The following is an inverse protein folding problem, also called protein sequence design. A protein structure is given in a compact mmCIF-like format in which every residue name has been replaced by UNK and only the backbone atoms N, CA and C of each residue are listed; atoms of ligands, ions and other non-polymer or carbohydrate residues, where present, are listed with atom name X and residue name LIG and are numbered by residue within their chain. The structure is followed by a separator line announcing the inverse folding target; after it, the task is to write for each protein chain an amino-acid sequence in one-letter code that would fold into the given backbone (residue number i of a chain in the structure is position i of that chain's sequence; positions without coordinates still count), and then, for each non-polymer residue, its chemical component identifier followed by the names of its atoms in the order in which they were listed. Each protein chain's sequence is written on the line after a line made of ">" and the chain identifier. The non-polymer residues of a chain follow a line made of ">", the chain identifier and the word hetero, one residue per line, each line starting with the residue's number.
data_IF_957161429431
#
_entry.id   IF_957161429431
#
_cell.length_a   1.000
_cell.length_b   1.000
_cell.length_c   1.000
_cell.angle_alpha   90.00
_cell.angle_beta   90.00
_cell.angle_gamma   90.00
#
_symmetry.space_group_name_H-M   'P 1'
#
loop_
_entity.id
_entity.type
_entity.pdbx_description
1 polymer ?
#
# COMPACT_ATOMS: atom_id res chain seq x y z
N UNK A 1 -10.98 31.53 11.04
CA UNK A 1 -10.94 30.70 10.09
C UNK A 1 -9.37 30.50 9.80
N UNK A 2 -8.40 31.56 9.67
CA UNK A 2 -6.68 31.93 9.95
C UNK A 2 -6.55 30.88 10.80
N UNK A 3 -6.50 31.14 11.94
CA UNK A 3 -5.76 30.21 13.13
C UNK A 3 -6.09 28.52 12.84
N UNK A 4 -7.03 28.12 12.34
CA UNK A 4 -7.48 26.79 12.17
C UNK A 4 -6.91 26.28 10.72
N UNK A 5 -6.22 27.19 9.90
CA UNK A 5 -5.79 26.78 8.57
C UNK A 5 -4.55 26.28 8.44
N UNK A 6 -3.50 27.54 9.56
CA UNK A 6 -2.67 27.12 10.30
C UNK A 6 -2.21 26.67 11.03
N UNK A 7 -3.31 26.08 11.74
CA UNK A 7 -3.09 24.65 12.45
C UNK A 7 -3.26 23.75 11.63
N UNK A 8 -3.90 23.37 10.67
CA UNK A 8 -3.76 22.28 9.78
C UNK A 8 -2.48 22.09 8.73
N UNK A 9 -2.13 23.26 8.65
CA UNK A 9 -1.32 23.25 8.11
C UNK A 9 0.26 22.55 8.42
N UNK A 10 0.89 22.99 9.88
CA UNK A 10 1.34 22.74 10.69
C UNK A 10 1.16 21.15 10.89
N UNK A 11 -0.11 20.39 10.89
CA UNK A 11 0.04 18.79 11.35
C UNK A 11 0.10 18.68 10.09
N UNK A 12 0.24 18.93 8.98
CA UNK A 12 -0.08 18.99 7.40
C UNK A 12 1.88 18.85 7.63
N UNK A 13 2.55 19.45 7.84
CA UNK A 13 3.86 19.71 7.34
C UNK A 13 4.99 18.47 7.32
N UNK A 14 4.85 17.58 8.38
CA UNK A 14 5.70 16.49 8.32
C UNK A 14 5.57 15.48 7.67
N UNK A 15 4.39 15.71 7.19
CA UNK A 15 3.83 14.33 6.13
C UNK A 15 4.64 14.79 5.05
N UNK A 16 4.34 16.13 4.32
CA UNK A 16 4.70 16.94 2.92
C UNK A 16 6.05 16.66 3.17
N UNK A 17 7.05 17.40 3.80
CA UNK A 17 8.50 16.50 4.05
C UNK A 17 9.09 15.53 3.90
N UNK A 18 8.33 14.52 4.58
CA UNK A 18 8.20 12.62 4.15
C UNK A 18 8.34 12.50 3.23
N UNK A 19 7.10 13.01 2.56
CA UNK A 19 6.96 12.62 1.15
C UNK A 19 8.09 13.09 0.45
N UNK A 20 8.44 14.36 0.36
CA UNK A 20 9.40 14.67 -0.70
C UNK A 20 10.66 14.22 -0.44
N UNK A 21 10.84 14.08 1.02
CA UNK A 21 12.21 13.20 1.01
C UNK A 21 11.99 12.09 0.88
N UNK A 22 11.06 11.34 0.75
CA UNK A 22 11.09 9.58 0.59
C UNK A 22 10.85 9.02 -1.14
N UNK A 23 10.53 10.65 -2.16
CA UNK A 23 10.42 10.55 -3.12
C UNK A 23 11.76 11.03 -4.13
N UNK A 24 12.19 12.38 -3.63
CA UNK A 24 13.12 12.75 -4.14
C UNK A 24 14.89 12.40 -3.35
N UNK A 25 14.95 11.88 -2.68
CA UNK A 25 15.78 11.62 -1.58
C UNK A 25 16.34 10.22 -2.30
N UNK A 26 17.82 9.85 -3.01
CA UNK A 26 18.36 8.26 -3.06
C UNK A 26 18.66 7.78 -2.02
N UNK A 27 18.73 6.21 -1.98
CA UNK A 27 19.69 5.88 -0.44
C UNK A 27 20.91 6.01 -0.73
N UNK A 28 21.43 6.11 -1.84
CA UNK A 28 22.92 6.53 -1.90
C UNK A 28 22.92 6.91 -3.23
N UNK A 29 23.74 8.12 -3.90
CA UNK A 29 23.93 8.57 -4.78
C UNK A 29 24.41 7.95 -6.14
N UNK A 30 25.61 6.91 -6.01
CA UNK A 30 26.69 6.51 -6.42
C UNK A 30 26.35 4.96 -6.39
N UNK A 31 26.06 4.34 -5.36
CA UNK A 31 25.99 3.02 -5.23
C UNK A 31 24.58 2.07 -5.10
N UNK A 32 23.68 3.29 -4.65
CA UNK A 32 22.38 2.40 -5.22
C UNK A 32 21.34 3.88 -5.17
N UNK A 33 21.17 4.15 -6.25
CA UNK A 33 20.79 5.36 -6.67
C UNK A 33 18.80 5.82 -6.56
N UNK A 34 18.74 4.58 -5.85
CA UNK A 34 16.91 4.78 -5.91
C UNK A 34 16.45 5.41 -4.75
N UNK A 35 14.92 6.11 -5.26
CA UNK A 35 14.62 6.49 -4.43
C UNK A 35 13.49 6.04 -2.76
N UNK A 36 14.38 6.61 -1.83
CA UNK A 36 13.67 6.06 -0.49
C UNK A 36 12.52 5.40 -0.33
N UNK A 37 11.58 5.85 -0.82
CA UNK A 37 9.84 5.50 -1.03
C UNK A 37 9.69 4.11 -1.88
N UNK A 38 10.11 3.82 -2.66
CA UNK A 38 10.43 2.33 -3.33
C UNK A 38 11.06 1.63 -2.81
N UNK A 39 12.71 1.43 -2.22
CA UNK A 39 13.34 0.68 -1.68
C UNK A 39 12.46 0.65 -0.29
N UNK A 40 12.32 1.41 0.48
CA UNK A 40 11.37 0.98 1.70
C UNK A 40 10.01 -0.17 1.79
N UNK A 41 10.20 0.16 0.47
CA UNK A 41 8.00 -0.74 0.45
C UNK A 41 8.71 -1.50 -0.30
N UNK A 42 9.90 -1.78 -0.98
CA UNK A 42 10.81 -3.17 -1.43
C UNK A 42 11.40 -3.94 0.28
N UNK A 43 11.68 -3.37 1.58
CA UNK A 43 12.01 -3.78 2.58
C UNK A 43 10.50 -4.19 3.19
N UNK A 44 9.44 -2.86 3.40
CA UNK A 44 7.97 -3.24 4.04
C UNK A 44 7.44 -4.31 3.27
N UNK A 45 7.23 -4.62 2.87
CA UNK A 45 6.78 -5.75 1.87
C UNK A 45 7.47 -7.30 2.27
N UNK A 46 8.63 -7.12 1.99
CA UNK A 46 9.56 -8.05 1.95
C UNK A 46 9.40 -9.12 3.63
N UNK A 47 9.26 -8.42 4.89
CA UNK A 47 8.85 -8.26 5.67
C UNK A 47 7.48 -9.09 5.71
N UNK A 48 6.83 -8.41 5.20
CA UNK A 48 4.81 -9.00 5.34
C UNK A 48 5.24 -10.33 4.77
N UNK A 49 6.03 -10.49 3.27
CA UNK A 49 6.03 -11.69 2.27
C UNK A 49 6.86 -13.07 3.20
N UNK A 50 7.65 -12.60 4.31
CA UNK A 50 8.85 -13.78 4.75
C UNK A 50 8.01 -14.16 6.00
N UNK A 51 7.38 -13.08 6.65
CA UNK A 51 6.19 -13.71 7.74
C UNK A 51 5.06 -15.04 7.21
N UNK A 52 4.31 -14.74 5.83
CA UNK A 52 3.35 -15.47 5.24
C UNK A 52 3.95 -16.72 5.21
N UNK A 53 5.50 -16.71 4.65
CA UNK A 53 6.11 -17.79 3.97
C UNK A 53 6.34 -19.13 5.34
N UNK A 54 6.95 -18.10 6.42
CA UNK A 54 7.61 -18.81 7.79
C UNK A 54 6.14 -19.53 8.15
N UNK A 55 5.20 -18.61 7.85
CA UNK A 55 3.55 -19.04 8.74
C UNK A 55 2.82 -19.95 7.62
N UNK A 56 3.19 -20.64 6.75
CA UNK A 56 2.81 -21.29 5.55
C UNK A 56 3.73 -22.88 6.01
N UNK A 57 4.63 -22.67 6.46
CA UNK A 57 5.64 -23.64 6.46
C UNK A 57 6.28 -24.03 5.20
N UNK A 58 6.15 -23.53 4.17
CA UNK A 58 6.47 -23.94 2.90
C UNK A 58 7.92 -23.79 3.06
N UNK A 59 8.85 -24.68 1.85
CA UNK A 59 10.16 -24.30 1.55
C UNK A 59 9.81 -24.18 -0.22
N UNK A 60 10.99 -22.72 -0.56
CA UNK A 60 10.19 -22.48 -1.37
C UNK A 60 11.81 -22.55 -2.44
N UNK A 61 11.92 -22.62 -3.62
CA UNK A 61 13.10 -22.58 -4.54
C UNK A 61 13.23 -20.66 -4.08
N UNK A 62 14.51 -20.71 -4.50
CA UNK A 62 14.73 -19.23 -4.99
C UNK A 62 13.86 -18.63 -5.98
N UNK A 63 13.90 -19.32 -7.02
CA UNK A 63 13.20 -18.60 -8.02
C UNK A 63 11.62 -18.38 -7.86
N UNK A 64 11.02 -19.06 -7.27
CA UNK A 64 8.91 -19.02 -6.75
C UNK A 64 9.52 -17.85 -5.99
N UNK A 65 10.43 -18.02 -4.84
CA UNK A 65 10.43 -17.33 -3.43
C UNK A 65 10.51 -15.74 -3.94
N UNK A 66 11.42 -15.09 -4.68
CA UNK A 66 11.57 -13.96 -5.37
C UNK A 66 10.36 -13.48 -6.39
N UNK A 67 9.79 -14.37 -6.78
CA UNK A 67 8.77 -14.16 -8.31
C UNK A 67 7.57 -13.93 -6.90
N UNK A 68 7.58 -14.27 -5.84
CA UNK A 68 6.32 -14.42 -5.62
C UNK A 68 6.59 -13.03 -4.78
N UNK A 69 7.75 -12.86 -4.32
CA UNK A 69 8.07 -11.31 -3.25
C UNK A 69 7.86 -10.38 -4.51
N UNK A 70 8.19 -10.65 -5.62
CA UNK A 70 7.95 -9.43 -6.73
C UNK A 70 6.26 -9.56 -6.89
N UNK A 71 5.23 -10.25 -7.29
CA UNK A 71 4.07 -10.05 -7.20
C UNK A 71 3.68 -9.13 -5.86
N UNK A 72 3.69 -9.72 -4.84
CA UNK A 72 3.44 -9.36 -3.64
C UNK A 72 3.71 -7.52 -3.75
N UNK A 73 5.09 -6.95 -4.29
CA UNK A 73 5.62 -5.87 -4.22
C UNK A 73 4.70 -4.55 -5.55
N UNK A 74 4.49 -5.46 -6.64
CA UNK A 74 4.28 -4.67 -7.85
C UNK A 74 2.94 -4.79 -8.14
N UNK A 75 2.15 -5.66 -7.55
CA UNK A 75 0.76 -6.36 -7.94
C UNK A 75 0.09 -4.90 -8.20
N UNK A 76 -0.10 -4.01 -7.40
CA UNK A 76 -0.88 -2.65 -7.25
C UNK A 76 -0.42 -1.99 -8.73
N UNK A 77 0.50 -2.03 -8.82
CA UNK A 77 1.35 -1.42 -10.11
C UNK A 77 0.76 -1.32 -10.93
N UNK A 78 1.04 -3.20 -11.56
CA UNK A 78 0.66 -4.17 -12.57
C UNK A 78 -0.94 -4.28 -13.01
N UNK A 79 -1.36 -4.44 -11.83
CA UNK A 79 -3.03 -4.20 -12.37
C UNK A 79 -3.64 -3.34 -12.60
N UNK A 80 -3.00 -1.84 -12.15
CA UNK A 80 -3.41 -0.76 -11.97
C UNK A 80 -3.14 -0.16 -13.62
N UNK A 81 -2.03 -0.20 -13.59
CA UNK A 81 -1.67 -0.28 -15.30
C UNK A 81 -2.66 -1.09 -16.45
N UNK A 82 -2.46 -2.09 -16.11
CA UNK A 82 -3.92 -3.50 -16.81
C UNK A 82 -4.75 -2.84 -16.96
N UNK A 83 -5.78 -2.38 -16.09
CA UNK A 83 -7.07 -1.15 -15.71
C UNK A 83 -6.80 0.13 -16.53
N UNK A 84 -5.96 0.85 -16.55
CA UNK A 84 -5.81 1.93 -17.15
C UNK A 84 -5.34 1.28 -19.06
N UNK A 85 -5.11 0.40 -19.32
CA UNK A 85 -4.54 -0.03 -20.56
C UNK A 85 -3.26 0.51 -21.05
N UNK A 86 -2.78 0.68 -20.19
CA UNK A 86 -1.07 1.48 -20.44
C UNK A 86 -0.06 0.12 -19.42
N UNK A 87 0.78 0.26 -20.16
CA UNK A 87 2.18 -1.47 -19.95
C UNK A 87 2.63 -0.30 -18.78
N UNK A 88 2.72 -1.90 -17.79
CA UNK A 88 3.63 -1.58 -16.43
C UNK A 88 4.95 -0.85 -16.23
N UNK A 89 5.68 0.08 -16.05
CA UNK A 89 6.85 0.15 -16.12
C UNK A 89 7.73 -0.36 -15.53
N UNK A 90 7.37 -1.34 -14.93
CA UNK A 90 8.15 -2.10 -13.92
C UNK A 90 9.09 -3.35 -15.01
N UNK A 91 8.06 -3.29 -16.18
CA UNK A 91 9.03 -4.89 -16.41
C UNK A 91 9.48 -4.26 -18.03
N UNK A 92 9.77 -3.18 -17.74
CA UNK A 92 10.31 -2.51 -19.53
C UNK A 92 12.21 -2.34 -18.99
N UNK A 93 12.59 -2.21 -17.77
CA UNK A 93 13.91 -2.00 -17.11
C UNK A 93 14.17 -2.99 -16.13
N UNK A 94 15.45 -3.53 -15.66
CA UNK A 94 16.24 -4.20 -14.81
C UNK A 94 16.26 -2.99 -13.41
N UNK A 95 16.59 -2.04 -13.30
CA UNK A 95 16.20 -1.18 -12.40
C UNK A 95 15.65 -1.29 -11.45
N UNK A 96 14.12 -1.48 -11.76
CA UNK A 96 12.68 -2.05 -10.33
C UNK A 96 13.62 -3.52 -9.98
N UNK A 97 13.97 -4.42 -10.45
CA UNK A 97 14.28 -5.56 -10.47
C UNK A 97 15.55 -5.46 -9.10
N UNK A 98 16.34 -4.89 -9.88
CA UNK A 98 17.78 -4.23 -8.48
C UNK A 98 17.07 -4.03 -7.25
N UNK A 99 16.19 -2.65 -7.52
CA UNK A 99 15.86 -1.98 -5.90
C UNK A 99 15.12 -2.92 -5.43
N UNK A 100 14.38 -3.93 -6.09
CA UNK A 100 13.20 -4.84 -5.03
C UNK A 100 14.41 -5.81 -4.87
N UNK A 101 14.34 -6.54 -5.38
CA UNK A 101 15.53 -7.75 -4.93
C UNK A 101 16.65 -7.26 -3.91
N UNK A 102 17.19 -6.57 -4.10
CA UNK A 102 18.36 -6.53 -3.05
C UNK A 102 18.03 -5.71 -1.61
N UNK A 103 17.17 -5.19 -1.76
CA UNK A 103 16.73 -5.07 -0.49
C UNK A 103 15.84 -5.80 0.65
N UNK A 104 15.60 -6.92 -0.26
CA UNK A 104 14.55 -8.62 -0.10
C UNK A 104 15.92 -8.89 0.78
N UNK A 105 17.12 -9.13 -0.22
CA UNK A 105 17.96 -10.03 0.25
C UNK A 105 18.49 -10.04 1.34
N UNK A 106 19.20 -8.43 1.66
CA UNK A 106 19.84 -7.89 2.89
C UNK A 106 18.78 -7.85 3.90
N UNK A 107 17.42 -7.64 3.84
CA UNK A 107 16.35 -7.96 5.00
C UNK A 107 16.65 -9.70 5.15
N UNK A 108 16.41 -10.33 4.14
CA UNK A 108 16.36 -12.24 3.80
C UNK A 108 17.67 -12.21 4.84
N UNK A 109 18.47 -12.11 4.76
CA UNK A 109 20.32 -12.51 5.35
C UNK A 109 19.96 -11.40 7.11
N UNK A 110 19.56 -10.35 7.07
CA UNK A 110 18.79 -9.75 8.21
C UNK A 110 17.92 -10.70 9.15
N UNK A 111 16.92 -11.26 9.04
CA UNK A 111 16.41 -11.88 9.55
C UNK A 111 16.16 -13.75 9.78
N UNK A 112 17.54 -13.85 8.62
CA UNK A 112 18.75 -15.51 8.75
C UNK A 112 19.17 -15.13 10.21
N UNK A 113 20.32 -13.86 10.70
CA UNK A 113 20.88 -13.74 11.56
C UNK A 113 19.59 -13.64 13.43
N UNK A 114 19.04 -12.87 13.06
CA UNK A 114 18.06 -12.12 14.25
C UNK A 114 16.65 -12.67 13.91
N UNK A 115 16.54 -14.02 13.70
CA UNK A 115 15.48 -14.36 13.69
C UNK A 115 13.18 -13.79 14.27
N UNK A 116 14.22 -13.70 15.40
CA UNK A 116 13.20 -12.81 16.32
C UNK A 116 12.44 -11.36 16.04
N UNK A 117 13.79 -10.97 15.01
CA UNK A 117 13.29 -9.08 14.71
C UNK A 117 11.98 -8.96 13.87
N UNK A 118 11.83 -10.35 13.24
CA UNK A 118 10.56 -9.97 12.01
C UNK A 118 9.11 -10.56 12.68
N UNK A 119 9.52 -11.43 13.97
CA UNK A 119 8.40 -11.81 14.46
C UNK A 119 7.61 -11.49 15.78
N UNK A 120 9.01 -9.79 16.02
CA UNK A 120 7.99 -9.16 16.86
C UNK A 120 6.86 -8.33 16.67
N UNK A 121 6.18 -8.21 17.68
CA UNK A 121 4.75 -7.54 17.68
C UNK A 121 4.88 -6.05 17.95
N UNK A 122 6.50 -5.59 17.86
CA UNK A 122 6.49 -3.95 17.53
C UNK A 122 6.71 -3.10 16.49
N UNK A 123 7.19 -4.40 15.72
CA UNK A 123 7.79 -3.75 14.15
C UNK A 123 6.49 -3.21 12.88
N UNK A 124 5.00 -3.66 13.51
CA UNK A 124 4.12 -3.19 12.92
C UNK A 124 3.52 -1.96 13.94
N UNK A 125 4.11 -1.30 14.75
CA UNK A 125 4.02 -0.32 15.24
C UNK A 125 4.89 0.92 15.36
N UNK A 126 6.34 0.52 14.79
CA UNK A 126 7.33 1.47 14.25
C UNK A 126 6.86 1.64 13.36
N UNK A 127 6.19 0.86 11.98
CA UNK A 127 6.20 0.54 10.28
C UNK A 127 5.11 1.59 9.94
N UNK A 128 3.50 1.29 10.65
CA UNK A 128 2.19 1.94 10.07
C UNK A 128 2.26 3.58 9.83
N UNK A 129 3.69 4.13 10.04
CA UNK A 129 3.33 5.41 9.83
C UNK A 129 3.53 5.32 8.20
N UNK A 130 5.23 4.73 8.32
CA UNK A 130 6.04 4.44 6.82
C UNK A 130 5.19 3.92 6.13
N UNK A 131 4.40 2.85 6.43
CA UNK A 131 3.43 1.96 5.32
C UNK A 131 2.19 3.30 4.70
N UNK A 132 1.70 4.28 5.66
CA UNK A 132 0.61 4.86 5.49
C UNK A 132 1.23 6.06 4.18
N UNK A 133 2.22 6.71 4.59
CA UNK A 133 2.98 7.29 3.96
C UNK A 133 3.20 6.97 2.09
N UNK A 134 3.99 5.81 2.24
CA UNK A 134 4.50 4.61 0.91
C UNK A 134 2.63 4.62 0.07
N UNK A 135 2.07 3.99 0.66
CA UNK A 135 0.81 3.65 0.04
C UNK A 135 0.10 5.22 -0.32
N UNK A 136 -0.37 6.26 0.59
CA UNK A 136 -0.44 7.35 0.10
C UNK A 136 0.34 7.75 -1.33
N UNK A 137 1.85 7.63 -1.23
CA UNK A 137 2.35 8.07 -2.70
C UNK A 137 1.82 7.33 -3.58
N UNK A 138 1.64 6.38 -3.54
CA UNK A 138 1.46 5.07 -4.64
C UNK A 138 0.05 5.77 -5.39
N UNK A 139 -0.77 5.47 -4.07
CA UNK A 139 -2.27 5.77 -4.83
C UNK A 139 -2.32 7.47 -5.52
N UNK A 140 -1.98 8.36 -4.92
CA UNK A 140 -2.12 9.40 -5.41
C UNK A 140 -0.97 10.06 -6.28
N UNK A 141 0.03 9.16 -6.95
CA UNK A 141 0.68 9.57 -7.97
C UNK A 141 0.40 8.90 -9.02
N UNK A 142 -0.44 7.58 -8.72
CA UNK A 142 -1.31 7.15 -10.07
C UNK A 142 -2.74 7.89 -9.99
N UNK A 143 -3.11 8.44 -9.54
CA UNK A 143 -4.36 9.86 -9.21
C UNK A 143 -3.63 10.26 -10.30
N UNK A 144 -3.10 11.08 -10.13
CA UNK A 144 -1.75 11.98 -10.56
C UNK A 144 -1.90 11.75 -12.10
N UNK A 145 -1.55 10.37 -12.41
CA UNK A 145 -0.87 9.73 -13.75
C UNK A 145 -2.47 9.97 -14.62
N UNK A 146 -3.44 9.44 -14.37
CA UNK A 146 -4.73 9.43 -14.45
C UNK A 146 -5.19 11.17 -15.35
N UNK A 147 -4.64 12.04 -14.36
CA UNK A 147 -5.21 13.37 -14.84
C UNK A 147 -4.25 13.64 -16.01
N UNK A 148 -2.76 13.17 -16.23
CA UNK A 148 -1.97 14.03 -16.96
C UNK A 148 -1.59 13.23 -18.20
N UNK A 149 -1.73 11.95 -18.08
CA UNK A 149 -1.49 11.15 -19.08
C UNK A 149 -3.14 10.80 -20.50
N UNK A 150 -2.54 11.12 -21.62
CA UNK A 150 -3.71 11.63 -22.88
C UNK A 150 -4.07 10.64 -23.07
N UNK A 151 -2.44 9.40 -22.99
CA UNK A 151 -3.05 7.93 -23.53
C UNK A 151 -3.67 7.25 -22.78
N UNK A 152 -4.68 7.67 -21.54
CA UNK A 152 -5.98 7.41 -20.79
C UNK A 152 -7.47 7.55 -21.07
N UNK A 153 -7.98 6.80 -21.11
CA UNK A 153 -9.30 7.20 -21.69
C UNK A 153 -10.65 8.04 -21.32
N UNK A 154 -10.49 9.28 -21.70
CA UNK A 154 -10.80 10.35 -20.92
C UNK A 154 -12.64 10.11 -20.32
N UNK A 155 -12.99 8.36 -20.32
CA UNK A 155 -13.65 8.66 -20.09
C UNK A 155 -14.32 7.68 -18.82
N UNK A 156 -13.12 7.16 -18.39
CA UNK A 156 -12.42 6.61 -16.95
C UNK A 156 -11.46 7.33 -16.52
N UNK A 157 -10.74 8.50 -16.73
CA UNK A 157 -10.50 10.32 -16.27
C UNK A 157 -11.57 10.52 -15.68
N UNK A 158 -12.42 10.99 -16.55
CA UNK A 158 -13.53 11.17 -16.08
C UNK A 158 -14.73 10.71 -14.56
N UNK A 159 -14.55 9.92 -14.36
CA UNK A 159 -15.41 8.87 -14.02
C UNK A 159 -14.55 8.87 -12.20
N UNK A 160 -15.69 9.58 -11.31
CA UNK A 160 -14.82 8.86 -9.94
C UNK A 160 -15.02 7.68 -9.32
N UNK A 161 -15.98 6.79 -9.76
CA UNK A 161 -15.95 5.17 -9.45
C UNK A 161 -14.55 4.71 -9.95
N UNK A 162 -14.14 5.44 -11.09
CA UNK A 162 -13.00 4.36 -11.75
C UNK A 162 -12.10 5.39 -10.56
N UNK A 163 -11.81 6.44 -10.10
CA UNK A 163 -10.74 7.13 -9.27
C UNK A 163 -10.99 6.28 -7.53
N UNK A 164 -12.25 5.64 -7.52
CA UNK A 164 -12.33 4.89 -6.04
C UNK A 164 -11.56 3.76 -6.67
N UNK A 165 -12.25 3.28 -7.60
CA UNK A 165 -11.43 1.54 -7.82
C UNK A 165 -10.40 1.50 -7.53
N UNK A 166 -9.85 2.38 -8.99
CA UNK A 166 -8.22 2.81 -8.80
C UNK A 166 -7.22 2.77 -7.40
N UNK A 167 -7.83 3.62 -6.24
CA UNK A 167 -7.52 3.58 -5.29
C UNK A 167 -7.32 2.50 -4.53
N UNK A 168 -8.45 2.06 -4.40
CA UNK A 168 -8.81 0.46 -3.80
C UNK A 168 -7.17 -0.65 -4.44
N UNK A 169 -7.12 -0.44 -5.80
CA UNK A 169 -6.09 -1.47 -6.36
C UNK A 169 -4.74 -1.61 -6.02
N UNK A 170 -4.12 0.12 -6.50
CA UNK A 170 -2.82 0.56 -6.18
C UNK A 170 -2.78 0.07 -4.52
N UNK A 171 -3.78 0.32 -3.74
CA UNK A 171 -3.67 0.29 -2.41
C UNK A 171 -3.49 -1.17 -1.91
N UNK A 172 -3.89 -2.14 -2.68
CA UNK A 172 -4.03 -3.74 -1.56
C UNK A 172 -3.31 -4.39 -2.79
N UNK A 173 -3.37 -4.04 -4.34
CA UNK A 173 -3.37 -4.99 -5.49
C UNK A 173 -2.12 -5.83 -5.43
N UNK A 174 -1.42 -5.97 -4.56
CA UNK A 174 -0.32 -6.63 -4.57
C UNK A 174 -0.01 -7.81 -3.08
N UNK A 175 -0.73 -7.24 -2.31
CA UNK A 175 -1.10 -7.63 -0.86
C UNK A 175 -2.09 -9.39 -1.27
N UNK A 176 -3.33 -8.53 -2.00
CA UNK A 176 -4.65 -9.20 -2.72
C UNK A 176 -3.86 -10.48 -3.61
N UNK A 177 -3.08 -9.57 -4.66
CA UNK A 177 -2.41 -11.38 -5.72
C UNK A 177 -2.15 -11.86 -5.00
N UNK A 178 -0.73 -11.67 -3.97
CA UNK A 178 -0.31 -12.28 -3.96
C UNK A 178 -0.74 -13.52 -2.94
N UNK A 179 -1.79 -13.04 -2.33
CA UNK A 179 -2.77 -13.69 -1.17
C UNK A 179 -3.43 -14.55 -1.93
N UNK A 180 -4.14 -14.43 -2.94
CA UNK A 180 -5.29 -15.00 -3.74
C UNK A 180 -4.27 -16.27 -4.67
N UNK A 181 -2.90 -15.71 -4.85
CA UNK A 181 -2.45 -17.07 -5.59
C UNK A 181 -0.95 -18.12 -4.31
N UNK A 182 -1.54 -17.86 -3.18
CA UNK A 182 -0.22 -18.25 -2.53
C UNK A 182 0.52 -18.33 -2.60
N UNK A 183 1.64 -16.94 -3.10
CA UNK A 183 2.65 -16.82 -3.80
C UNK A 183 3.91 -17.32 -2.86
N UNK A 184 3.57 -17.38 -1.36
CA UNK A 184 4.26 -18.54 -0.36
C UNK A 184 3.69 -20.04 -0.05
N UNK A 185 3.42 -20.31 -0.64
CA UNK A 185 3.27 -21.87 -0.85
C UNK A 185 3.91 -22.85 -2.06
N UNK A 186 4.47 -24.10 -1.75
CA UNK A 186 5.40 -24.84 -2.71
C UNK A 186 4.48 -24.82 -4.19
N UNK A 187 3.38 -24.92 -3.88
CA UNK A 187 1.93 -25.12 -4.98
C UNK A 187 1.21 -23.79 -4.95
N UNK A 188 1.54 -23.71 -5.81
CA UNK A 188 0.31 -22.46 -5.99
C UNK A 188 -1.15 -22.07 -6.47
N UNK A 189 -1.77 -21.97 -5.35
CA UNK A 189 -3.30 -21.81 -6.42
C UNK A 189 -4.22 -20.90 -6.33
N UNK A 190 -5.30 -20.68 -6.66
CA UNK A 190 -6.11 -19.57 -6.48
C UNK A 190 -7.20 -19.96 -5.57
N UNK A 191 -6.95 -18.83 -4.50
CA UNK A 191 -8.11 -18.86 -3.73
C UNK A 191 -9.07 -17.51 -3.12
N UNK A 192 -9.99 -17.25 -2.39
CA UNK A 192 -10.55 -16.30 -2.19
C UNK A 192 -9.73 -14.96 -1.95
N UNK A 193 -9.78 -14.01 -2.36
CA UNK A 193 -9.10 -12.63 -2.17
C UNK A 193 -9.36 -12.51 -0.87
N UNK A 194 -8.01 -11.72 -0.23
CA UNK A 194 -7.88 -11.55 1.79
C UNK A 194 -9.58 -10.79 1.76
N UNK A 195 -9.83 -9.70 1.26
CA UNK A 195 -10.80 -8.84 1.20
C UNK A 195 -12.26 -9.33 1.09
N UNK A 196 -12.07 -10.53 0.76
CA UNK A 196 -13.68 -11.18 0.44
C UNK A 196 -13.88 -12.63 1.19
N UNK A 197 -12.66 -13.28 2.08
CA UNK A 197 -12.70 -14.17 2.90
C UNK A 197 -13.88 -14.07 3.81
N UNK A 198 -14.48 -14.86 4.17
CA UNK A 198 -15.22 -14.72 5.54
C UNK A 198 -14.81 -14.25 7.12
N UNK A 199 -15.05 -13.58 7.25
CA UNK A 199 -14.86 -13.23 9.15
C UNK A 199 -13.77 -12.19 8.84
N UNK A 200 -13.34 -11.63 8.04
CA UNK A 200 -12.34 -10.86 7.58
C UNK A 200 -12.64 -9.30 8.01
N UNK A 201 -14.08 -8.76 8.13
CA UNK A 201 -14.65 -7.71 8.72
C UNK A 201 -13.87 -6.18 8.40
N UNK A 202 -14.29 -5.58 8.64
CA UNK A 202 -13.26 -3.55 8.11
C UNK A 202 -11.83 -3.84 8.23
N UNK A 203 -11.45 -4.75 9.28
CA UNK A 203 -10.02 -4.66 9.30
C UNK A 203 -9.10 -5.49 8.69
N UNK A 204 -9.70 -6.51 7.97
CA UNK A 204 -9.25 -7.09 7.34
C UNK A 204 -9.40 -6.95 5.82
N UNK A 205 -10.20 -6.17 5.51
CA UNK A 205 -10.53 -5.30 4.19
C UNK A 205 -9.89 -4.35 4.32
N UNK A 206 -9.61 -3.54 5.29
CA UNK A 206 -9.19 -2.00 5.39
C UNK A 206 -8.08 -1.50 4.12
N UNK A 207 -7.09 -2.26 3.63
CA UNK A 207 -6.59 -1.78 1.97
C UNK A 207 -7.01 -1.65 1.43
N UNK A 208 -8.68 -1.77 1.34
CA UNK A 208 -8.87 -2.04 -0.14
C UNK A 208 -9.74 -0.47 0.20
N UNK A 209 -10.57 -0.24 1.34
CA UNK A 209 -11.26 0.82 1.92
C UNK A 209 -10.48 2.15 1.69
N UNK A 210 -9.37 2.06 2.69
CA UNK A 210 -8.73 2.87 2.77
C UNK A 210 -7.75 3.96 1.80
N UNK A 211 -7.65 3.33 0.57
CA UNK A 211 -6.92 2.72 -0.73
C UNK A 211 -8.61 3.92 -1.63
N UNK A 212 -9.54 3.40 -1.83
CA UNK A 212 -10.96 4.06 -1.91
C UNK A 212 -10.96 5.13 -1.36
N UNK A 213 -10.82 5.16 -0.03
CA UNK A 213 -10.82 6.68 0.08
C UNK A 213 -9.91 7.86 0.78
N UNK A 214 -8.64 7.50 0.52
CA UNK A 214 -7.91 8.15 -0.10
C UNK A 214 -7.91 8.42 -1.47
N UNK A 215 -8.06 7.92 -2.53
CA UNK A 215 -8.61 7.99 -3.43
C UNK A 215 -9.72 9.54 -3.85
N UNK A 216 -10.69 9.17 -3.20
CA UNK A 216 -11.55 10.52 -3.09
C UNK A 216 -11.37 11.73 -2.18
N UNK A 217 -10.62 12.01 -1.57
CA UNK A 217 -9.93 12.86 -0.69
C UNK A 217 -9.16 13.63 -1.54
N UNK A 218 -8.27 12.52 -1.95
CA UNK A 218 -7.11 13.19 -3.06
C UNK A 218 -7.79 14.20 -4.28
N UNK A 219 -8.33 13.23 -4.94
CA UNK A 219 -8.98 13.94 -6.27
C UNK A 219 -10.06 15.03 -5.78
N UNK A 220 -10.55 14.82 -4.28
CA UNK A 220 -11.47 16.17 -4.25
C UNK A 220 -10.86 17.06 -3.61
N UNK A 221 -9.71 17.13 -2.97
CA UNK A 221 -8.81 18.36 -3.09
C UNK A 221 -7.90 19.23 -3.60
N UNK A 222 -7.56 17.96 -4.72
CA UNK A 222 -6.88 18.53 -5.96
C UNK A 222 -8.03 18.97 -7.19
N UNK A 223 -9.25 19.34 -6.88
CA UNK A 223 -10.58 19.68 -7.60
C UNK A 223 -10.76 18.80 -8.97
N UNK A 224 -10.60 17.64 -9.03
CA UNK A 224 -10.48 16.67 -10.15
C UNK A 224 -11.93 17.04 -10.87
N UNK A 225 -11.98 17.26 -12.18
CA UNK A 225 -13.80 17.33 -12.92
C UNK A 225 -14.30 16.08 -12.89
N UNK A 226 -13.39 15.06 -12.05
CA UNK A 226 -14.54 13.79 -12.09
C UNK A 226 -15.47 13.69 -11.04
N UNK A 227 -14.90 14.50 -9.92
CA UNK A 227 -15.67 14.42 -8.86
C UNK A 227 -16.63 15.81 -8.23
N UNK A 228 -17.43 16.20 -9.45
CA UNK A 228 -18.00 17.48 -9.81
C UNK A 228 -18.76 17.69 -8.94
N UNK A 229 -19.91 16.27 -9.04
CA UNK A 229 -20.99 16.22 -9.17
C UNK A 229 -21.41 15.95 -7.20
N UNK A 230 -20.09 15.25 -6.70
CA UNK A 230 -20.11 14.88 -5.80
C UNK A 230 -19.63 15.91 -4.72
N UNK A 231 -19.21 16.71 -4.98
CA UNK A 231 -18.97 17.82 -4.01
C UNK A 231 -18.99 19.29 -4.68
N UNK A 232 -20.47 19.56 -3.95
CA UNK A 232 -20.88 20.90 -4.04
C UNK A 232 -19.89 22.01 -4.50
N UNK A 233 -19.91 23.07 -5.32
CA UNK A 233 -19.11 23.82 -6.09
C UNK A 233 -18.75 24.95 -5.48
N UNK A 234 -19.71 25.54 -4.05
CA UNK A 234 -19.47 26.33 -3.03
C UNK A 234 -18.10 25.55 -2.09
N UNK A 235 -17.72 24.91 -1.91
CA UNK A 235 -17.36 24.16 -0.72
C UNK A 235 -15.98 24.26 -1.35
N UNK A 236 -15.55 24.03 -3.03
CA UNK A 236 -14.56 23.68 -3.29
C UNK A 236 -13.19 24.33 -3.35
N UNK A 237 -13.61 26.09 -3.12
CA UNK A 237 -12.32 26.73 -2.77
C UNK A 237 -11.63 26.47 -1.68
N UNK A 238 -12.43 26.07 -0.15
CA UNK A 238 -11.75 26.21 1.00
C UNK A 238 -11.23 24.82 1.06
N UNK A 239 -11.49 23.43 -0.05
CA UNK A 239 -10.93 22.80 0.53
C UNK A 239 -9.63 22.38 -0.81
N UNK A 240 -9.45 23.15 -1.64
CA UNK A 240 -8.54 23.48 -2.68
C UNK A 240 -6.85 23.08 -2.01
N UNK A 241 -6.27 22.43 -1.97
CA UNK A 241 -4.80 21.79 -1.71
C UNK A 241 -3.84 21.84 -3.32
N UNK A 242 -2.85 22.20 -3.02
CA UNK A 242 -1.47 21.66 -4.57
C UNK A 242 -1.76 20.04 -3.77
N UNK A 243 -0.76 19.45 -5.14
CA UNK A 243 -0.99 17.95 -4.89
C UNK A 243 -0.15 17.50 -3.94
N UNK A 244 0.81 18.54 -3.75
CA UNK A 244 1.73 17.42 -2.23
C UNK A 244 0.60 18.20 -1.24
N UNK A 245 -0.15 18.99 -0.62
CA UNK A 245 -1.13 19.60 0.25
C UNK A 245 -1.79 17.89 0.31
N UNK A 246 -2.73 17.49 -0.80
CA UNK A 246 -3.57 16.61 -0.89
C UNK A 246 -2.74 15.45 -0.75
N UNK A 247 -1.28 15.19 -0.98
CA UNK A 247 -0.87 13.72 -0.85
C UNK A 247 -0.53 14.03 0.81
N UNK A 248 -0.08 15.04 1.28
CA UNK A 248 0.26 14.84 2.91
C UNK A 248 -1.35 14.53 3.46
N UNK A 249 -2.42 14.84 3.39
CA UNK A 249 -3.51 14.52 3.98
C UNK A 249 -3.61 13.14 3.89
N UNK A 250 -3.68 12.93 2.83
CA UNK A 250 -3.89 11.48 2.09
C UNK A 250 -2.87 10.43 3.25
N UNK A 251 -1.95 10.78 3.37
CA UNK A 251 -0.89 10.09 4.11
C UNK A 251 -0.92 10.18 5.60
N UNK A 252 -1.60 11.40 6.48
CA UNK A 252 -2.32 11.68 7.50
C UNK A 252 -3.26 10.70 7.83
N UNK A 253 -4.39 10.80 6.99
CA UNK A 253 -5.30 9.56 7.12
C UNK A 253 -5.39 8.12 7.21
N UNK A 254 -4.09 7.66 5.88
CA UNK A 254 -3.58 6.10 6.08
C UNK A 254 -2.62 6.33 7.23
N UNK A 255 -1.94 6.90 7.61
CA UNK A 255 -1.55 6.70 8.82
C UNK A 255 -1.86 6.43 9.93
N UNK A 256 -3.30 7.10 10.30
CA UNK A 256 -4.49 6.94 11.48
C UNK A 256 -5.37 5.74 11.19
N UNK A 257 -5.61 5.27 9.94
CA UNK A 257 -6.36 4.23 9.69
C UNK A 257 -5.65 2.80 10.07
N UNK A 258 -4.25 2.57 9.75
CA UNK A 258 -3.01 1.76 10.01
C UNK A 258 -2.53 1.76 11.44
N UNK A 259 -2.61 2.83 11.89
CA UNK A 259 -2.20 3.52 13.53
C UNK A 259 -3.18 2.28 14.29
N UNK A 260 -4.94 2.96 13.86
CA UNK A 260 -5.97 2.11 14.40
C UNK A 260 -6.31 0.59 14.46
N UNK A 261 -5.62 0.25 13.40
CA UNK A 261 -5.31 -1.21 12.77
C UNK A 261 -4.77 -2.04 14.01
N UNK A 262 -3.43 -1.44 13.91
CA UNK A 262 -2.16 -2.14 14.84
C UNK A 262 -2.61 -2.12 16.44
N UNK A 263 -3.39 -0.76 16.79
CA UNK A 263 -3.79 -0.55 18.02
C UNK A 263 -4.72 -1.67 18.38
N UNK A 264 -5.89 -1.96 17.34
CA UNK A 264 -6.59 -2.78 17.55
C UNK A 264 -5.93 -4.24 17.70
N UNK A 265 -5.29 -4.98 16.71
CA UNK A 265 -4.40 -5.93 17.02
C UNK A 265 -3.69 -5.90 17.97
N UNK A 266 -3.06 -5.00 18.84
CA UNK A 266 -3.03 -5.32 20.18
C UNK A 266 -3.68 -5.10 21.37
N UNK A 267 -4.19 -4.95 21.24
CA UNK A 267 -5.90 -5.03 22.09
C UNK A 267 -6.35 -6.44 22.07
N UNK A 268 -6.59 -6.96 21.15
CA UNK A 268 -7.18 -8.18 21.08
C UNK A 268 -6.84 -9.58 21.63
N UNK A 269 -7.07 -10.08 22.67
CA UNK A 269 -6.33 -10.53 23.46
C UNK A 269 -6.05 -12.42 22.70
N UNK A 270 -4.71 -12.60 22.89
CA UNK A 270 -4.04 -13.89 22.36
C UNK A 270 -5.06 -15.09 22.60
N UNK A 271 -6.06 -14.90 23.57
CA UNK A 271 -6.86 -16.17 24.27
C UNK A 271 -7.88 -16.68 23.27
N UNK A 272 -8.95 -15.11 22.83
CA UNK A 272 -9.84 -15.91 21.92
C UNK A 272 -9.50 -16.49 20.35
N UNK A 273 -8.02 -16.41 19.51
CA UNK A 273 -8.19 -17.13 18.64
C UNK A 273 -7.96 -18.87 18.62
N UNK A 274 -7.77 -19.39 20.19
CA UNK A 274 -7.55 -20.60 20.23
C UNK A 274 -9.33 -21.48 20.85
N UNK A 275 -10.26 -20.61 21.08
CA UNK A 275 -11.38 -21.49 21.18
C UNK A 275 -11.83 -21.52 20.12
N UNK A 276 -11.57 -21.44 18.56
CA UNK A 276 -12.03 -21.68 17.16
C UNK A 276 -11.62 -22.94 16.64
N UNK A 277 -10.56 -24.08 17.33
CA UNK A 277 -9.90 -24.95 16.49
C UNK A 277 -10.10 -26.26 17.05
N UNK A 278 -10.59 -26.12 18.26
CA UNK A 278 -11.66 -27.60 18.63
C UNK A 278 -13.09 -27.86 18.77
N UNK A 279 -13.51 -28.09 17.64
CA UNK A 279 -14.30 -29.36 17.06
C UNK A 279 -14.40 -29.76 15.33
N UNK A 280 -13.54 -30.44 15.65
CA UNK A 280 -13.86 -31.12 13.98
C UNK A 280 -13.78 -32.75 14.54
N UNK A 281 -15.22 -33.44 15.66
CA UNK A 281 -15.59 -34.56 15.53
C UNK A 281 -15.52 -35.46 14.99
N UNK A 282 -14.37 -36.23 14.95
CA UNK A 282 -15.06 -37.68 14.58
C UNK A 282 -16.08 -38.06 14.52
N UNK A 283 -16.99 -38.51 13.46
CA UNK A 283 -17.21 -39.93 13.06
C UNK A 283 -16.95 -40.40 11.72
#
# INVERSE_FOLDING_TARGET
>A
MAALAQAFAYALRPFADALTFLTTTQVHPTLFPYPWASTLHAMRVSMAYQNNMRKSGSKLSWGTYIVGYLIMCWGGMVLSHTLLSLPPPILFSIHPYINYIVPHLVVTLLFTIFPNILTSPNLDLVLFPLDGLLRANAVTSTLAMISSNPAIDSKLTSSALFHIIIGAVVSCGGGASAATLKTWTSEWSFGTPVFLRSGVGFWGSLDVWAGSLVAIVYSTMTIHPAFDEVVPFEVRPAFALSSLGAKAVSSYIYTILFGLRVWKAKLTPASVVKKGKGKTKTQ
#
